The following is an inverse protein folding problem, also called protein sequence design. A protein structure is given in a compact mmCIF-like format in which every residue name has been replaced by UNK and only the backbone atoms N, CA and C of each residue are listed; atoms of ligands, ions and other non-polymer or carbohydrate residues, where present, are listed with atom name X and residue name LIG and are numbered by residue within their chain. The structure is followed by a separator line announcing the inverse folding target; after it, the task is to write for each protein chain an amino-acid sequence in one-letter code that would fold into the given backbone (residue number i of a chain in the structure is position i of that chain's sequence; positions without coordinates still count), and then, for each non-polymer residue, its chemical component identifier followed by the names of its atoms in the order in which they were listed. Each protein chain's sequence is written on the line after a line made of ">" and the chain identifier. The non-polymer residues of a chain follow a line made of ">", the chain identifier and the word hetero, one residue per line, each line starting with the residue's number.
data_IF_232316633505
#
_entry.id   IF_232316633505
#
_cell.length_a   1.000
_cell.length_b   1.000
_cell.length_c   1.000
_cell.angle_alpha   90.00
_cell.angle_beta   90.00
_cell.angle_gamma   90.00
#
_symmetry.space_group_name_H-M   'P 1'
#
loop_
_entity.id
_entity.type
_entity.pdbx_description
1 polymer ?
#
# COMPACT_ATOMS: atom_id res chain seq x y z
N UNK A 1 2.66 17.09 -16.31
CA UNK A 1 2.98 15.74 -15.82
C UNK A 1 1.64 15.08 -16.54
N UNK A 2 2.46 14.26 -17.45
CA UNK A 2 1.33 13.50 -18.83
C UNK A 2 0.82 12.43 -17.71
N UNK A 3 -0.44 12.80 -16.85
CA UNK A 3 -1.37 11.42 -16.42
C UNK A 3 -1.93 10.85 -17.89
N UNK A 4 -1.77 9.72 -17.71
CA UNK A 4 -2.41 8.68 -18.70
C UNK A 4 -3.00 7.51 -18.08
N UNK A 5 -4.52 6.94 -18.45
CA UNK A 5 -5.04 5.89 -18.24
C UNK A 5 -3.55 4.72 -18.10
N UNK A 6 -4.30 3.93 -16.87
CA UNK A 6 -3.46 2.74 -16.64
C UNK A 6 -3.58 1.93 -18.03
N UNK A 7 -4.31 1.72 -18.71
CA UNK A 7 -3.90 0.57 -19.25
C UNK A 7 -3.57 0.93 -20.96
N UNK A 8 -3.52 1.88 -21.38
CA UNK A 8 -2.73 3.03 -22.20
C UNK A 8 -1.50 2.70 -21.59
N UNK A 9 -1.00 3.06 -20.50
CA UNK A 9 0.55 2.79 -20.24
C UNK A 9 1.20 1.60 -20.11
N UNK A 10 0.09 0.63 -19.93
CA UNK A 10 0.36 -0.93 -19.91
C UNK A 10 -0.12 -2.00 -21.46
N UNK A 11 -0.13 -1.57 -22.66
CA UNK A 11 -0.96 -1.48 -23.52
C UNK A 11 -1.29 -2.91 -23.92
N UNK A 12 0.07 -4.13 -23.49
CA UNK A 12 0.29 -5.56 -23.48
C UNK A 12 -0.06 -6.45 -22.11
N UNK A 13 -0.87 -5.56 -21.19
CA UNK A 13 -1.39 -6.04 -19.95
C UNK A 13 -2.55 -6.59 -19.71
N UNK A 14 -2.58 -8.23 -19.68
CA UNK A 14 -3.65 -8.74 -19.73
C UNK A 14 -4.59 -9.09 -18.48
N UNK A 15 -5.41 -8.47 -18.02
CA UNK A 15 -5.87 -8.35 -17.24
C UNK A 15 -7.53 -8.42 -17.11
N UNK A 16 -8.11 -9.26 -16.81
CA UNK A 16 -9.96 -9.38 -16.85
C UNK A 16 -10.76 -9.41 -15.62
N UNK A 17 -11.96 -9.42 -15.65
CA UNK A 17 -13.11 -9.51 -14.56
C UNK A 17 -13.17 -7.86 -14.05
N UNK A 18 -13.26 -8.32 -12.92
CA UNK A 18 -13.30 -6.91 -11.75
C UNK A 18 -12.00 -5.99 -11.11
N UNK A 19 -11.08 -6.76 -11.42
CA UNK A 19 -9.42 -6.20 -11.29
C UNK A 19 -9.40 -5.18 -12.59
N UNK A 20 -9.89 -5.81 -13.87
CA UNK A 20 -9.54 -4.80 -14.98
C UNK A 20 -10.88 -3.83 -14.61
N UNK A 21 -11.40 -3.79 -14.27
CA UNK A 21 -12.64 -2.52 -14.14
C UNK A 21 -12.00 -1.87 -13.18
N UNK A 22 -11.83 -2.29 -11.89
CA UNK A 22 -11.53 -1.22 -11.27
C UNK A 22 -10.08 -0.44 -11.53
N UNK A 23 -9.24 -1.06 -12.47
CA UNK A 23 -7.92 -0.11 -13.01
C UNK A 23 -8.35 0.44 -14.25
N UNK A 24 -9.24 0.31 -14.90
CA UNK A 24 -9.32 1.18 -16.03
C UNK A 24 -10.30 2.67 -15.78
N UNK A 25 -10.53 2.55 -14.41
CA UNK A 25 -10.88 3.99 -14.12
C UNK A 25 -9.85 4.60 -13.37
N UNK A 26 -8.34 4.48 -13.70
CA UNK A 26 -7.33 5.27 -12.85
C UNK A 26 -6.15 5.16 -13.76
N UNK A 27 -5.55 6.15 -12.93
CA UNK A 27 -4.43 6.96 -14.05
C UNK A 27 -3.14 6.88 -13.59
N UNK A 28 -2.19 6.51 -14.33
CA UNK A 28 -0.63 6.37 -13.93
C UNK A 28 -0.18 7.82 -13.91
N UNK A 29 0.16 8.68 -12.34
CA UNK A 29 0.72 9.71 -12.76
C UNK A 29 2.23 9.60 -12.84
N UNK A 30 3.38 8.79 -12.68
CA UNK A 30 4.32 8.30 -12.69
C UNK A 30 4.95 7.45 -12.18
N UNK A 31 5.66 6.86 -13.84
CA UNK A 31 6.68 5.86 -13.33
C UNK A 31 8.27 5.82 -12.54
N UNK A 32 8.72 5.00 -11.90
CA UNK A 32 10.11 4.94 -11.60
C UNK A 32 10.98 3.74 -11.22
N UNK A 33 11.85 3.53 -10.71
CA UNK A 33 12.74 2.14 -11.21
C UNK A 33 13.00 2.76 -9.36
N UNK A 34 13.36 1.96 -8.52
CA UNK A 34 14.08 2.21 -6.85
C UNK A 34 15.36 2.57 -7.20
N UNK A 35 15.83 3.18 -6.11
CA UNK A 35 17.46 3.15 -6.45
C UNK A 35 18.08 1.57 -6.16
N UNK A 36 18.10 1.09 -5.41
CA UNK A 36 18.55 -0.55 -5.26
C UNK A 36 17.62 -1.85 -7.13
N UNK A 37 17.41 -0.83 -7.91
CA UNK A 37 16.80 -1.59 -9.32
C UNK A 37 15.91 -3.10 -8.75
N UNK A 38 15.14 -3.03 -7.49
CA UNK A 38 14.21 -3.94 -6.74
C UNK A 38 13.19 -4.05 -7.26
N UNK A 39 12.49 -2.65 -7.52
CA UNK A 39 11.10 -2.23 -7.83
C UNK A 39 10.97 -1.08 -8.88
N UNK A 40 10.12 -1.66 -9.66
CA UNK A 40 9.29 -0.81 -10.53
C UNK A 40 7.85 -0.31 -10.25
N UNK A 41 8.30 1.15 -9.33
CA UNK A 41 6.84 2.06 -8.86
C UNK A 41 6.01 2.35 -9.91
N UNK A 42 4.69 2.25 -10.13
CA UNK A 42 3.44 3.05 -10.74
C UNK A 42 2.77 4.05 -9.52
N UNK A 43 2.93 5.18 -9.89
CA UNK A 43 1.99 5.62 -8.83
C UNK A 43 0.81 5.84 -9.57
N UNK A 44 -0.11 5.80 -8.84
CA UNK A 44 -1.80 5.63 -9.33
C UNK A 44 -2.52 6.81 -8.89
N UNK A 45 -3.49 7.38 -9.65
CA UNK A 45 -4.23 8.54 -8.98
C UNK A 45 -5.71 7.50 -9.49
N UNK A 46 -6.73 7.72 -8.55
CA UNK A 46 -7.93 6.84 -8.78
C UNK A 46 -8.62 7.66 -7.77
N UNK A 47 -10.16 8.01 -8.54
CA UNK A 47 -11.48 8.70 -7.58
C UNK A 47 -11.99 7.84 -6.45
N UNK A 48 -11.95 6.68 -6.91
CA UNK A 48 -12.69 5.59 -6.01
C UNK A 48 -11.33 4.64 -4.93
N UNK A 49 -11.76 3.98 -3.96
CA UNK A 49 -11.09 3.33 -3.10
C UNK A 49 -10.78 2.00 -3.84
N UNK A 50 -9.44 1.18 -3.84
CA UNK A 50 -9.38 -0.07 -4.69
C UNK A 50 -8.92 -0.87 -3.42
N UNK A 51 -9.62 -2.36 -3.27
CA UNK A 51 -9.43 -2.77 -2.06
C UNK A 51 -7.48 -3.64 -2.25
N UNK A 52 -6.95 -3.06 -1.31
CA UNK A 52 -5.45 -3.55 -0.99
C UNK A 52 -5.34 -5.15 -1.66
N UNK A 53 -5.90 -6.06 -1.41
CA UNK A 53 -5.70 -7.15 -2.43
C UNK A 53 -5.79 -7.32 -3.97
N UNK A 54 -6.92 -6.11 -4.26
CA UNK A 54 -6.88 -5.68 -5.77
C UNK A 54 -5.71 -5.32 -6.04
N UNK A 55 -5.19 -4.30 -5.25
CA UNK A 55 -3.74 -3.39 -5.89
C UNK A 55 -2.46 -4.60 -5.76
N UNK A 56 -2.20 -5.52 -4.34
CA UNK A 56 -1.32 -6.33 -4.95
C UNK A 56 -1.42 -7.78 -5.98
N UNK A 57 -2.99 -7.95 -6.10
CA UNK A 57 -2.66 -9.21 -7.90
C UNK A 57 -2.55 -8.35 -8.63
N UNK A 58 -3.19 -6.61 -8.78
CA UNK A 58 -2.48 -6.15 -9.79
C UNK A 58 -0.89 -6.08 -9.83
N UNK A 59 0.35 -5.60 -8.54
CA UNK A 59 1.93 -5.88 -8.84
C UNK A 59 2.01 -7.05 -9.33
N UNK A 60 1.37 -8.35 -8.74
CA UNK A 60 1.84 -9.77 -8.92
C UNK A 60 1.50 -9.93 -11.02
N UNK A 61 0.14 -9.32 -11.61
CA UNK A 61 0.23 -9.80 -12.63
C UNK A 61 1.10 -8.46 -13.72
N UNK A 62 1.72 -7.18 -12.75
CA UNK A 62 2.60 -6.57 -13.64
C UNK A 62 3.92 -6.71 -13.87
N UNK A 63 3.82 -7.74 -12.57
CA UNK A 63 4.68 -8.52 -12.33
C UNK A 63 5.63 -9.73 -13.36
N UNK A 64 4.55 -10.38 -13.52
CA UNK A 64 4.41 -11.33 -14.33
C UNK A 64 4.84 -11.11 -15.95
N UNK A 65 4.08 -10.35 -16.18
CA UNK A 65 3.48 -9.70 -17.56
C UNK A 65 4.97 -8.87 -18.02
N UNK A 66 5.35 -7.95 -17.02
CA UNK A 66 6.07 -6.80 -17.80
C UNK A 66 7.30 -6.94 -17.21
N UNK A 67 7.62 -7.15 -15.99
CA UNK A 67 8.35 -6.87 -15.00
C UNK A 67 9.69 -7.98 -14.83
N UNK A 68 8.97 -9.19 -15.40
CA UNK A 68 9.61 -10.92 -15.24
C UNK A 68 11.43 -10.57 -16.01
N UNK A 69 11.14 -10.38 -16.91
CA UNK A 69 12.29 -10.13 -17.55
C UNK A 69 13.57 -9.48 -17.36
N UNK A 70 13.21 -8.34 -16.18
CA UNK A 70 14.07 -7.38 -15.58
C UNK A 70 14.45 -8.09 -13.80
N UNK A 71 14.00 -8.75 -13.71
CA UNK A 71 13.72 -9.62 -12.08
C UNK A 71 13.35 -8.16 -11.35
N UNK A 72 12.38 -7.01 -11.81
CA UNK A 72 12.17 -5.86 -10.64
C UNK A 72 10.60 -6.76 -10.03
N UNK A 73 10.08 -6.25 -8.73
CA UNK A 73 8.52 -6.55 -8.72
C UNK A 73 8.10 -5.28 -8.88
N UNK A 74 7.03 -5.38 -8.88
CA UNK A 74 5.96 -4.18 -9.36
C UNK A 74 5.14 -3.92 -7.61
N UNK A 75 5.17 -2.21 -7.91
CA UNK A 75 4.71 -1.56 -6.53
C UNK A 75 4.04 -0.83 -7.14
N UNK A 76 2.55 -0.62 -6.75
CA UNK A 76 1.63 0.41 -6.71
C UNK A 76 1.26 1.34 -5.58
N UNK A 77 2.13 2.52 -6.13
CA UNK A 77 1.63 3.14 -5.00
C UNK A 77 0.73 4.67 -5.28
N UNK A 78 -0.40 4.17 -4.58
CA UNK A 78 -1.59 4.55 -5.05
C UNK A 78 -2.00 6.26 -3.87
N UNK A 79 -2.98 6.65 -4.87
CA UNK A 79 -3.52 8.15 -3.86
C UNK A 79 -5.30 8.29 -4.56
N UNK A 80 -5.39 8.67 -3.27
CA UNK A 80 -7.09 9.02 -3.89
C UNK A 80 -7.23 10.05 -4.03
N UNK A 81 -8.32 10.70 -4.94
CA UNK A 81 -9.01 11.68 -5.11
C UNK A 81 -10.31 11.55 -4.62
N UNK A 82 -10.78 11.44 -3.44
CA UNK A 82 -12.47 10.86 -2.84
C UNK A 82 -13.10 12.07 -2.72
N UNK A 83 -14.53 11.97 -3.21
CA UNK A 83 -15.55 12.71 -2.97
C UNK A 83 -15.79 13.28 -1.69
N UNK A 84 -16.32 14.43 -1.89
CA UNK A 84 -16.25 15.48 -0.21
C UNK A 84 -17.18 14.76 0.30
N UNK A 85 -17.82 13.40 0.16
CA UNK A 85 -18.52 12.67 1.29
C UNK A 85 -18.23 11.84 2.28
N UNK A 86 -16.72 11.71 1.83
CA UNK A 86 -15.49 10.80 2.60
C UNK A 86 -15.21 11.92 3.88
N UNK A 87 -15.57 10.94 5.12
CA UNK A 87 -14.86 11.33 6.14
C UNK A 87 -14.38 10.41 6.86
N UNK A 88 -13.39 10.81 8.13
CA UNK A 88 -11.94 9.57 8.61
C UNK A 88 -13.29 8.64 8.81
N UNK A 89 -14.49 8.57 9.37
CA UNK A 89 -15.46 7.22 10.28
C UNK A 89 -15.49 6.52 8.98
N UNK A 90 -15.87 7.63 7.41
CA UNK A 90 -16.67 6.68 6.22
C UNK A 90 -15.31 5.63 5.38
N UNK A 91 -14.07 6.40 6.14
CA UNK A 91 -13.18 5.92 5.17
C UNK A 91 -12.45 5.18 5.88
N UNK A 92 -12.33 4.48 7.28
CA UNK A 92 -12.28 3.68 8.18
C UNK A 92 -13.00 2.62 7.97
N UNK A 93 -14.59 2.49 7.56
CA UNK A 93 -15.87 1.80 7.53
C UNK A 93 -15.41 0.86 6.40
N UNK A 94 -15.25 1.88 5.00
CA UNK A 94 -15.21 1.26 3.67
C UNK A 94 -13.96 0.68 3.55
N UNK A 95 -12.84 1.32 4.30
CA UNK A 95 -11.12 0.57 3.75
C UNK A 95 -10.83 -0.40 4.82
N UNK A 96 -11.72 -0.57 5.91
CA UNK A 96 -11.21 -1.67 7.16
C UNK A 96 -10.29 -2.78 6.42
N UNK A 97 -10.74 -3.03 5.51
CA UNK A 97 -10.11 -4.71 5.23
C UNK A 97 -8.65 -4.78 4.46
N UNK A 98 -8.61 -3.51 3.76
CA UNK A 98 -7.63 -3.17 3.14
C UNK A 98 -6.26 -2.31 4.46
N UNK A 99 -7.15 -1.40 5.29
CA UNK A 99 -5.89 -1.53 6.64
C UNK A 99 -5.17 -2.32 6.99
N UNK A 100 -6.62 -3.47 7.42
CA UNK A 100 -6.20 -4.64 8.42
C UNK A 100 -4.60 -5.52 7.30
N UNK A 101 -5.10 -5.50 6.28
CA UNK A 101 -4.28 -6.23 5.21
C UNK A 101 -2.60 -5.73 5.27
N UNK A 102 -2.38 -4.22 4.93
CA UNK A 102 -1.52 -3.42 5.11
C UNK A 102 -0.78 -3.61 6.62
N UNK A 103 -1.43 -3.46 7.68
CA UNK A 103 -1.24 -3.44 8.83
C UNK A 103 -0.66 -5.06 9.54
N UNK A 104 -1.71 -5.91 9.00
CA UNK A 104 -1.14 -7.55 9.08
C UNK A 104 0.73 -7.90 8.07
N UNK A 105 0.35 -7.11 6.80
CA UNK A 105 2.08 -7.13 6.38
C UNK A 105 2.98 -6.59 7.05
N UNK A 106 2.42 -5.55 7.43
CA UNK A 106 3.59 -4.66 8.56
C UNK A 106 4.25 -5.77 9.77
N UNK A 107 3.22 -6.41 10.57
CA UNK A 107 3.50 -7.37 11.55
C UNK A 107 1.85 -7.51 11.94
N UNK A 108 2.21 -9.27 11.94
CA UNK A 108 1.11 -9.70 12.28
C UNK A 108 0.31 -9.46 13.50
N UNK A 109 1.03 -8.78 14.46
CA UNK A 109 0.94 -8.96 15.43
C UNK A 109 0.12 -7.42 15.53
N UNK A 110 0.56 -6.18 15.27
CA UNK A 110 -0.08 -5.17 14.38
C UNK A 110 -1.80 -5.49 13.78
N UNK A 111 -1.74 -6.04 12.64
CA UNK A 111 -2.53 -6.44 12.32
C UNK A 111 -3.87 -6.92 12.77
N UNK A 112 -3.49 -7.99 14.10
CA UNK A 112 -4.18 -8.78 15.20
C UNK A 112 -5.10 -7.18 16.56
N UNK A 113 -3.90 -6.85 16.34
CA UNK A 113 -4.43 -5.45 17.64
C UNK A 113 -5.15 -4.74 16.87
N UNK A 114 -5.31 -4.41 15.92
CA UNK A 114 -6.06 -3.43 15.31
C UNK A 114 -7.48 -4.19 14.91
N UNK A 115 -7.60 -5.67 14.12
CA UNK A 115 -8.49 -6.53 14.17
C UNK A 115 -10.25 -6.39 15.13
N UNK A 116 -9.04 -6.70 16.73
CA UNK A 116 -9.42 -6.76 18.04
C UNK A 116 -9.96 -5.76 18.72
N UNK A 117 -9.20 -4.52 18.17
CA UNK A 117 -9.54 -3.02 18.37
C UNK A 117 -10.77 -2.36 18.52
N UNK A 118 -11.29 -2.12 19.21
CA UNK A 118 -13.20 -1.06 19.29
C UNK A 118 -12.57 0.35 18.62
N UNK A 119 -13.22 0.69 17.87
CA UNK A 119 -13.35 1.92 17.76
C UNK A 119 -13.95 2.80 18.90
N UNK A 120 -13.43 4.47 18.80
CA UNK A 120 -14.68 5.30 18.72
C UNK A 120 -14.24 6.55 18.28
N UNK A 121 -15.14 7.37 17.81
CA UNK A 121 -15.08 8.39 17.19
C UNK A 121 -15.58 9.88 17.65
N UNK A 122 -14.23 10.64 17.84
CA UNK A 122 -14.44 11.83 18.49
C UNK A 122 -14.35 13.17 17.49
N UNK A 123 -15.35 13.69 17.73
CA UNK A 123 -15.49 15.17 17.01
C UNK A 123 -15.35 14.36 15.16
N UNK A 124 -15.19 15.55 14.39
CA UNK A 124 -15.23 15.29 12.96
C UNK A 124 -13.61 14.62 12.37
N UNK A 125 -12.66 14.31 12.88
CA UNK A 125 -11.24 13.94 12.57
C UNK A 125 -10.70 12.95 13.24
N UNK A 126 -11.41 12.92 14.75
CA UNK A 126 -10.92 12.40 15.92
C UNK A 126 -10.94 10.64 15.98
N UNK A 127 -10.37 9.84 16.00
CA UNK A 127 -10.46 8.19 16.09
C UNK A 127 -9.28 7.84 17.11
N UNK A 128 -10.26 6.73 17.88
CA UNK A 128 -9.79 6.69 19.55
C UNK A 128 -9.94 5.06 18.89
N UNK A 129 -8.67 4.13 19.41
CA UNK A 129 -8.44 2.94 19.10
C UNK A 129 -8.10 2.44 20.69
N UNK A 130 -9.70 1.54 21.08
CA UNK A 130 -9.57 0.91 22.22
C UNK A 130 -8.29 -0.37 22.15
N UNK A 131 -7.50 -0.81 22.89
CA UNK A 131 -6.84 -1.66 22.31
C UNK A 131 -6.37 -2.42 23.87
N UNK A 132 -5.99 -3.57 23.74
CA UNK A 132 -5.86 -4.70 24.74
C UNK A 132 -4.65 -3.94 26.12
N UNK A 133 -4.71 -3.93 27.48
CA UNK A 133 -4.21 -3.31 28.34
C UNK A 133 -2.64 -4.41 28.52
N UNK A 134 -2.24 -4.52 27.65
CA UNK A 134 -0.77 -5.61 28.18
C UNK A 134 0.25 -4.53 27.71
N UNK A 135 1.59 -5.28 28.06
CA UNK A 135 3.04 -4.33 28.24
C UNK A 135 3.42 -4.46 26.04
N UNK A 136 2.82 -5.67 25.63
CA UNK A 136 2.88 -5.72 23.98
C UNK A 136 2.46 -4.91 23.33
N UNK A 137 1.01 -4.66 23.56
CA UNK A 137 0.47 -3.48 22.87
C UNK A 137 1.09 -1.99 23.45
N UNK A 138 1.74 -1.86 24.59
CA UNK A 138 1.86 -0.45 24.63
C UNK A 138 3.55 0.09 23.59
N UNK A 139 4.09 -1.20 23.41
CA UNK A 139 5.33 -1.16 22.55
C UNK A 139 4.64 -1.02 20.79
N UNK A 140 3.40 -1.93 20.66
CA UNK A 140 3.67 -2.22 19.36
C UNK A 140 2.66 -1.36 18.88
N UNK A 141 1.80 -1.19 19.69
CA UNK A 141 0.78 -0.81 19.05
C UNK A 141 0.78 1.65 18.73
N UNK A 142 1.73 1.64 19.03
CA UNK A 142 1.70 2.94 18.51
C UNK A 142 2.58 3.51 17.25
N UNK A 143 3.02 1.80 16.61
CA UNK A 143 3.02 2.05 14.95
C UNK A 143 2.26 2.12 14.64
N UNK A 144 1.06 1.88 14.75
CA UNK A 144 -0.58 1.39 14.04
C UNK A 144 -0.86 2.86 13.99
N UNK A 145 -0.80 3.49 14.95
CA UNK A 145 -1.35 4.96 14.59
C UNK A 145 -0.25 5.44 13.58
N UNK A 146 0.71 5.53 13.47
CA UNK A 146 1.13 6.38 13.01
C UNK A 146 0.70 6.07 10.81
N UNK A 147 1.08 4.16 10.64
CA UNK A 147 0.60 4.19 9.69
C UNK A 147 -1.04 4.13 9.38
N UNK A 148 -1.46 4.43 10.08
CA UNK A 148 -2.84 4.89 9.95
C UNK A 148 -2.77 6.08 9.32
N UNK A 149 -2.64 7.20 10.51
CA UNK A 149 -2.10 8.69 9.80
C UNK A 149 -1.60 8.75 8.62
N UNK A 150 -0.48 7.84 8.20
CA UNK A 150 0.22 7.98 6.69
C UNK A 150 -1.06 7.59 5.76
N UNK A 151 -1.70 7.01 5.84
CA UNK A 151 -2.32 6.21 4.88
C UNK A 151 -3.77 7.12 4.91
N UNK A 152 -4.65 7.87 5.94
CA UNK A 152 -5.31 9.25 5.85
C UNK A 152 -4.99 10.48 5.06
N UNK A 153 -3.67 10.61 5.78
CA UNK A 153 -3.40 11.78 5.04
C UNK A 153 -2.51 11.74 4.01
N UNK A 154 -1.31 10.73 3.53
CA UNK A 154 -0.92 11.16 2.17
C UNK A 154 -1.81 9.89 1.12
N UNK A 155 -2.41 8.96 1.14
CA UNK A 155 -2.71 8.33 0.55
C UNK A 155 -4.19 9.25 0.01
N UNK A 156 -5.06 9.43 1.15
CA UNK A 156 -7.11 9.68 1.19
C UNK A 156 -7.04 10.98 0.85
N UNK A 157 -5.71 11.86 1.40
CA UNK A 157 -5.80 13.17 1.51
C UNK A 157 -6.62 14.02 2.55
N UNK A 158 -7.03 13.03 3.59
CA UNK A 158 -8.02 12.92 4.69
C UNK A 158 -7.25 12.82 6.02
N UNK A 159 -6.70 14.14 6.79
CA UNK A 159 -6.17 14.03 7.90
C UNK A 159 -7.01 13.78 9.04
N UNK A 160 -6.35 12.74 9.68
CA UNK A 160 -7.26 12.09 11.24
C UNK A 160 -6.08 11.87 12.38
N UNK A 161 -6.64 12.35 13.23
CA UNK A 161 -5.80 12.39 14.87
C UNK A 161 -6.32 11.22 15.07
N UNK A 162 -5.40 10.02 15.11
CA UNK A 162 -5.35 8.80 16.39
C UNK A 162 -4.89 8.92 17.39
N UNK A 163 -5.57 8.43 18.32
CA UNK A 163 -5.42 7.94 19.52
C UNK A 163 -5.30 6.46 20.35
N UNK A 164 -4.72 5.93 21.22
CA UNK A 164 -4.54 4.78 21.80
C UNK A 164 -4.96 4.80 23.12
N UNK A 165 -6.15 3.77 23.58
CA UNK A 165 -6.78 3.71 24.68
C UNK A 165 -6.07 2.08 25.36
N UNK A 166 -5.51 1.85 26.26
CA UNK A 166 -5.22 0.69 26.58
C UNK A 166 -6.41 0.13 27.82
N UNK A 167 -7.38 -0.10 27.20
CA UNK A 167 -8.92 -0.61 28.48
C UNK A 167 -9.26 -1.70 27.99
N UNK A 168 -9.22 -3.09 27.12
CA UNK A 168 -9.30 -3.58 26.97
C UNK A 168 -8.60 -4.77 27.29
N UNK A 169 -9.76 -6.05 27.73
CA UNK A 169 -9.29 -6.94 28.53
C UNK A 169 -7.69 -8.06 27.88
N UNK A 170 -7.12 -8.21 28.50
CA UNK A 170 -6.14 -9.55 28.67
C UNK A 170 -6.70 -10.48 27.52
N UNK A 171 -6.44 -10.79 26.60
CA UNK A 171 -6.54 -11.91 25.85
C UNK A 171 -5.40 -12.49 25.47
N UNK A 172 -4.90 -14.31 25.73
CA UNK A 172 -4.44 -15.02 25.79
C UNK A 172 -3.45 -14.56 24.01
N UNK A 173 -3.90 -14.41 23.21
CA UNK A 173 -3.31 -14.00 22.08
C UNK A 173 -2.36 -13.56 21.73
N UNK A 174 -1.34 -13.09 22.62
CA UNK A 174 0.47 -12.99 22.56
C UNK A 174 1.10 -13.92 22.18
N UNK A 175 0.73 -15.24 23.00
CA UNK A 175 1.48 -16.31 23.33
C UNK A 175 1.29 -17.20 21.73
N UNK A 176 0.10 -17.08 21.69
CA UNK A 176 -0.49 -17.96 20.20
C UNK A 176 0.74 -17.86 19.22
N UNK A 177 1.09 -16.34 18.87
CA UNK A 177 1.04 -16.23 17.85
C UNK A 177 2.75 -15.68 17.41
N UNK A 178 3.48 -15.37 18.83
CA UNK A 178 4.94 -15.66 19.05
C UNK A 178 5.62 -17.27 18.81
N UNK A 179 4.15 -18.02 19.47
CA UNK A 179 4.51 -19.62 18.97
C UNK A 179 4.34 -19.94 17.60
N UNK A 180 3.04 -19.52 16.81
CA UNK A 180 2.86 -19.76 15.19
C UNK A 180 4.42 -19.33 14.27
N UNK A 181 4.88 -17.98 15.10
CA UNK A 181 5.53 -17.17 14.00
C UNK A 181 7.43 -17.56 14.21
N UNK A 182 7.31 -18.06 15.65
CA UNK A 182 8.62 -18.91 15.86
C UNK A 182 8.81 -20.04 14.78
N UNK A 183 7.83 -20.66 14.30
CA UNK A 183 7.97 -22.27 13.44
C UNK A 183 7.86 -21.12 11.77
N UNK A 184 8.17 -19.98 11.08
CA UNK A 184 8.12 -19.44 9.80
C UNK A 184 9.01 -18.17 9.66
N UNK A 185 10.49 -18.75 10.53
CA UNK A 185 11.73 -17.26 9.95
C UNK A 185 12.37 -17.87 9.29
N UNK A 186 12.67 -18.20 7.97
CA UNK A 186 13.64 -17.82 7.49
C UNK A 186 14.16 -17.10 7.19
N UNK A 187 15.35 -16.41 8.18
CA UNK A 187 16.50 -15.25 7.85
C UNK A 187 16.94 -14.39 6.89
N UNK A 188 16.38 -12.86 7.15
CA UNK A 188 16.73 -11.77 6.46
C UNK A 188 16.82 -11.02 7.27
N UNK A 189 18.34 -10.78 7.81
CA UNK A 189 19.13 -10.55 6.78
C UNK A 189 19.35 -8.80 7.01
N UNK A 190 19.81 -7.41 7.70
CA UNK A 190 20.23 -6.22 7.28
C UNK A 190 20.15 -5.12 7.61
N UNK A 191 19.13 -4.66 8.05
CA UNK A 191 20.06 -3.18 8.30
C UNK A 191 20.77 -2.78 7.41
N UNK A 192 20.38 -1.91 6.61
CA UNK A 192 21.18 -1.05 6.30
C UNK A 192 20.87 0.05 6.54
N UNK A 193 21.53 1.14 7.21
CA UNK A 193 21.82 2.52 7.22
C UNK A 193 21.45 3.24 6.31
N UNK A 194 20.73 4.89 7.51
CA UNK A 194 20.83 6.32 7.02
C UNK A 194 22.27 6.29 6.53
N UNK A 195 22.22 7.60 5.36
CA UNK A 195 22.23 8.76 4.90
C UNK A 195 22.67 8.98 3.55
N UNK A 196 22.70 10.38 3.68
CA UNK A 196 22.19 11.05 2.00
C UNK A 196 23.13 11.70 1.02
N UNK A 197 22.74 11.77 -0.03
CA UNK A 197 23.19 12.36 -0.86
C UNK A 197 22.56 12.69 -2.64
N UNK A 198 22.21 13.27 -3.23
CA UNK A 198 22.19 14.34 -4.23
C UNK A 198 22.01 13.54 -5.69
N UNK A 199 21.89 14.07 -6.65
CA UNK A 199 21.35 14.18 -8.06
C UNK A 199 21.23 12.63 -8.94
N UNK A 200 20.43 12.48 -9.92
CA UNK A 200 20.02 13.08 -11.08
C UNK A 200 20.45 12.63 -12.47
N UNK A 201 19.86 11.86 -12.95
CA UNK A 201 20.14 11.04 -14.00
C UNK A 201 18.77 11.00 -14.89
N UNK A 202 18.28 11.39 -15.11
CA UNK A 202 17.03 10.65 -16.37
C UNK A 202 18.02 9.88 -17.30
N UNK A 203 17.55 8.49 -17.93
CA UNK A 203 17.86 8.16 -19.11
C UNK A 203 16.68 7.99 -19.94
N UNK A 204 17.13 8.14 -21.08
CA UNK A 204 15.61 8.42 -22.31
C UNK A 204 15.06 6.94 -22.60
N UNK A 205 13.85 7.22 -22.89
CA UNK A 205 13.02 6.08 -23.62
C UNK A 205 13.17 6.11 -25.32
N UNK A 206 13.43 5.10 -26.04
CA UNK A 206 13.92 5.28 -27.02
C UNK A 206 12.79 4.37 -27.86
N UNK A 207 12.36 5.66 -29.09
CA UNK A 207 11.40 4.94 -30.09
C UNK A 207 12.11 4.35 -30.88
N UNK A 208 12.05 3.02 -30.89
CA UNK A 208 12.14 2.39 -32.22
C UNK A 208 11.05 2.38 -33.44
N UNK A 209 11.03 3.55 -34.32
CA UNK A 209 10.60 3.28 -35.73
C UNK A 209 10.84 2.46 -36.72
N UNK A 210 9.94 1.37 -36.54
CA UNK A 210 10.46 0.35 -37.93
C UNK A 210 10.38 1.17 -39.16
N UNK A 211 11.46 0.14 -39.74
CA UNK A 211 11.91 0.14 -41.55
C UNK A 211 10.76 -0.68 -41.74
N UNK A 212 10.34 0.05 -43.49
CA UNK A 212 9.69 -1.15 -44.37
C UNK A 212 10.32 -0.99 -45.50
N UNK A 213 10.91 -1.78 -46.40
CA UNK A 213 11.87 -1.83 -47.47
C UNK A 213 11.29 -1.36 -48.98
N UNK A 214 11.82 -1.36 -50.07
CA UNK A 214 11.79 -1.59 -51.48
C UNK A 214 10.52 -0.96 -51.83
N UNK A 215 10.56 -0.15 -53.29
CA UNK A 215 11.67 -1.21 -54.38
C UNK A 215 11.60 0.04 -55.84
N UNK A 216 12.55 -0.39 -56.41
CA UNK A 216 12.78 -0.18 -57.93
C UNK A 216 13.97 1.43 -57.74
#
# INVERSE_FOLDING_TARGET
>A
MDNKPFFETFPTLKVTGTLHELFEQTTVTKLGISRGKSHFKIYLESSHLIDKHAIYQMEDEVTKQICESQGLKALICEHYSLSAQYNPKRLMEEYQDSLYQELWHLSPMIGKYFKDAALEYEGEDGIILHVENCEMCREVCPRMTLVLSQIFTERCNMPAKFSLVYDQEKKEHARQILDDYEVESPVTAKEEAAQPAAQGESLPFSEKEGKIPAAA
#
